data_IF_908284400968
#
_entry.id   IF_908284400968
#
_cell.length_a   1.000
_cell.length_b   1.000
_cell.length_c   1.000
_cell.angle_alpha   90.00
_cell.angle_beta   90.00
_cell.angle_gamma   90.00
#
_symmetry.space_group_name_H-M   'P 1'
#
loop_
_entity.id
_entity.type
_entity.pdbx_description
1 polymer ?
#
# COMPACT_ATOMS: atom_id res chain seq x y z
N UNK A 1 4.49 -30.96 -8.13
CA UNK A 1 3.44 -30.41 -7.05
C UNK A 1 2.73 -29.55 -7.60
N UNK A 2 1.59 -29.52 -8.01
CA UNK A 2 1.10 -28.28 -8.75
C UNK A 2 0.46 -27.11 -7.20
N UNK A 3 0.69 -26.30 -7.97
CA UNK A 3 0.68 -24.66 -6.65
C UNK A 3 -0.72 -24.07 -7.33
N UNK A 4 -1.78 -24.43 -6.42
CA UNK A 4 -3.10 -23.39 -6.95
C UNK A 4 -3.04 -22.07 -6.12
N UNK A 5 -3.15 -21.18 -6.94
CA UNK A 5 -3.33 -20.01 -6.84
C UNK A 5 -5.07 -19.83 -7.42
N UNK A 6 -5.49 -19.53 -5.68
CA UNK A 6 -6.89 -19.20 -5.79
C UNK A 6 -6.75 -17.50 -6.03
N UNK A 7 -7.52 -17.25 -6.83
CA UNK A 7 -7.86 -15.53 -6.82
C UNK A 7 -9.38 -15.83 -7.25
N UNK A 8 -10.29 -15.50 -6.04
CA UNK A 8 -11.87 -16.12 -5.88
C UNK A 8 -12.48 -14.75 -5.63
N UNK A 9 -11.99 -13.21 -5.09
CA UNK A 9 -12.20 -11.99 -5.24
C UNK A 9 -11.41 -11.05 -5.10
N UNK A 10 -12.19 -9.75 -5.00
CA UNK A 10 -11.29 -8.82 -6.01
C UNK A 10 -10.15 -8.53 -5.69
N UNK A 11 -9.81 -7.46 -7.31
CA UNK A 11 -8.88 -6.37 -6.71
C UNK A 11 -9.17 -4.75 -6.02
N UNK A 12 -8.71 -5.73 -4.64
CA UNK A 12 -9.29 -4.56 -3.63
C UNK A 12 -8.17 -2.96 -4.11
N UNK A 13 -9.13 -2.23 -4.70
CA UNK A 13 -7.69 -0.96 -4.86
C UNK A 13 -8.28 0.26 -3.67
N UNK A 14 -7.21 0.52 -2.96
CA UNK A 14 -7.30 1.61 -2.06
C UNK A 14 -6.91 2.92 -2.17
N UNK A 15 -7.16 4.16 -2.27
CA UNK A 15 -7.08 5.29 -2.94
C UNK A 15 -6.85 6.34 -1.54
N UNK A 16 -5.99 6.74 -1.25
CA UNK A 16 -5.39 7.74 -0.18
C UNK A 16 -5.17 9.18 -0.75
N UNK A 17 -5.42 10.24 -0.16
CA UNK A 17 -5.14 11.26 -0.59
C UNK A 17 -5.02 12.23 0.68
N UNK A 18 -3.60 12.67 1.22
CA UNK A 18 -3.67 13.45 2.36
C UNK A 18 -3.09 14.61 2.28
N UNK A 19 -2.68 15.82 2.78
CA UNK A 19 -1.74 16.85 2.70
C UNK A 19 -0.80 16.97 3.96
N UNK A 20 0.21 17.10 3.45
CA UNK A 20 1.23 17.40 4.52
C UNK A 20 1.43 18.92 4.63
N UNK A 21 0.72 19.26 5.68
CA UNK A 21 1.28 20.39 6.12
C UNK A 21 2.54 20.72 6.61
N UNK A 22 3.23 22.44 6.35
CA UNK A 22 4.20 22.45 6.68
C UNK A 22 5.61 22.27 6.45
N UNK A 23 5.54 21.50 5.18
CA UNK A 23 6.61 20.30 4.37
C UNK A 23 8.26 20.60 4.80
N UNK A 24 8.03 21.93 4.46
CA UNK A 24 9.90 22.71 4.64
C UNK A 24 9.97 22.25 6.30
N UNK A 25 9.10 22.15 7.32
CA UNK A 25 10.05 21.87 8.41
C UNK A 25 10.20 20.12 8.68
N UNK A 26 9.78 19.16 7.47
CA UNK A 26 10.54 18.03 6.84
C UNK A 26 10.27 17.35 8.25
N UNK A 27 8.66 16.62 8.55
CA UNK A 27 8.47 15.29 9.28
C UNK A 27 9.28 14.09 9.05
N UNK A 28 10.21 13.83 9.74
CA UNK A 28 11.15 12.34 9.71
C UNK A 28 10.04 11.09 9.00
N UNK A 29 8.96 11.53 9.70
CA UNK A 29 8.17 9.84 9.30
C UNK A 29 6.45 11.00 9.17
N UNK A 30 5.61 10.31 7.82
CA UNK A 30 4.52 10.14 7.89
C UNK A 30 3.31 8.78 7.58
N UNK A 31 2.56 9.17 8.33
CA UNK A 31 1.73 7.82 8.40
C UNK A 31 0.11 8.14 7.57
N UNK A 32 -0.24 7.28 6.92
CA UNK A 32 -1.65 7.24 6.53
C UNK A 32 -2.50 7.09 7.29
N UNK A 33 -4.01 6.86 7.40
CA UNK A 33 -5.02 6.64 8.49
C UNK A 33 -4.76 4.64 8.03
N UNK A 34 -5.44 4.43 8.94
CA UNK A 34 -5.01 2.69 8.40
C UNK A 34 -6.22 2.21 8.20
N UNK A 35 -6.07 1.24 7.34
CA UNK A 35 -6.97 0.36 6.45
C UNK A 35 -6.74 -0.99 6.58
N UNK A 36 -8.01 -1.79 6.22
CA UNK A 36 -8.36 -3.77 6.18
C UNK A 36 -7.82 -3.39 4.43
N UNK A 37 -7.20 -4.18 4.24
CA UNK A 37 -6.58 -4.95 3.04
C UNK A 37 -7.69 -5.66 2.64
N UNK A 38 -8.75 -6.23 3.12
CA UNK A 38 -10.21 -7.02 2.57
C UNK A 38 -11.05 -6.77 3.55
N UNK A 39 -12.03 -6.67 2.93
CA UNK A 39 -13.66 -6.86 3.92
C UNK A 39 -13.24 -8.15 5.21
N UNK A 40 -13.55 -7.96 6.31
CA UNK A 40 -13.54 -8.94 7.05
C UNK A 40 -11.82 -9.34 7.44
N UNK A 41 -11.00 -8.69 7.13
CA UNK A 41 -9.48 -9.06 7.76
C UNK A 41 -9.75 -8.19 8.74
N UNK A 42 -8.96 -8.93 10.30
CA UNK A 42 -8.46 -8.65 11.68
C UNK A 42 -6.98 -7.86 11.87
N UNK A 43 -6.34 -7.62 9.99
CA UNK A 43 -5.38 -6.71 10.38
C UNK A 43 -5.67 -5.52 9.63
N UNK A 44 -4.88 -4.81 10.24
CA UNK A 44 -4.59 -3.08 10.26
C UNK A 44 -3.50 -2.91 9.27
N UNK A 45 -3.53 -1.68 8.45
CA UNK A 45 -2.43 -1.84 7.49
C UNK A 45 -2.17 0.02 7.67
N UNK A 46 -0.86 0.55 7.55
CA UNK A 46 -1.17 1.51 6.89
C UNK A 46 0.36 1.73 5.93
N UNK A 47 0.14 2.97 5.58
CA UNK A 47 1.39 3.68 4.17
C UNK A 47 2.61 4.34 5.93
N UNK A 48 3.60 4.06 5.52
CA UNK A 48 4.82 5.03 6.15
C UNK A 48 5.82 5.46 5.12
N UNK A 49 6.07 6.77 5.23
CA UNK A 49 6.61 7.36 4.44
C UNK A 49 7.45 7.60 5.18
N UNK A 50 8.93 7.49 4.86
CA UNK A 50 10.38 8.08 5.46
C UNK A 50 10.95 8.97 4.51
N UNK A 51 11.34 10.07 4.78
CA UNK A 51 12.16 10.80 4.06
C UNK A 51 13.57 10.65 4.16
N UNK A 52 14.52 10.40 2.50
CA UNK A 52 15.75 10.28 2.92
C UNK A 52 15.89 11.42 2.43
N UNK A 53 17.29 12.03 3.00
CA UNK A 53 18.12 13.22 2.63
C UNK A 53 19.09 12.88 1.55
N UNK A 54 19.86 13.45 0.70
CA UNK A 54 20.67 13.30 -0.22
C UNK A 54 21.43 15.19 0.10
N UNK A 55 22.55 15.38 -0.22
CA UNK A 55 22.84 16.53 -0.24
C UNK A 55 22.37 17.54 -0.46
N UNK A 56 21.61 17.54 -2.08
CA UNK A 56 21.22 18.26 -2.86
C UNK A 56 19.41 17.56 -3.53
N UNK A 57 18.80 16.28 -2.79
CA UNK A 57 18.40 15.50 -3.39
C UNK A 57 17.63 14.92 -2.16
N UNK A 58 16.26 14.88 -2.08
CA UNK A 58 15.48 14.29 -1.17
C UNK A 58 14.22 13.51 -1.24
N UNK A 59 14.58 11.90 -0.89
CA UNK A 59 14.08 10.50 -1.42
C UNK A 59 12.61 10.58 -0.64
N UNK A 60 12.00 9.97 -1.36
CA UNK A 60 10.44 9.30 -0.28
C UNK A 60 10.31 8.22 -0.45
N UNK A 61 10.83 7.56 0.70
CA UNK A 61 10.98 6.06 0.48
C UNK A 61 9.28 5.68 1.31
N UNK A 62 8.53 4.68 0.40
CA UNK A 62 7.50 4.03 0.76
C UNK A 62 7.35 2.76 1.85
N UNK A 63 6.80 2.80 2.77
CA UNK A 63 6.59 0.89 3.62
C UNK A 63 4.89 1.16 3.53
N UNK A 64 4.67 0.11 3.60
CA UNK A 64 3.61 -0.78 3.74
C UNK A 64 3.91 -1.29 5.56
N UNK A 65 3.20 -1.25 6.66
CA UNK A 65 3.06 -1.59 7.74
C UNK A 65 1.77 -2.19 8.24
N UNK A 66 2.16 -3.23 8.63
CA UNK A 66 0.90 -4.41 9.35
C UNK A 66 1.03 -4.80 10.85
N UNK A 67 -0.56 -4.86 11.09
CA UNK A 67 -0.84 -4.86 12.80
C UNK A 67 -1.15 -5.81 13.06
N UNK A 68 -0.83 -6.96 12.63
CA UNK A 68 -1.10 -8.35 12.50
C UNK A 68 -0.58 -9.41 11.73
N UNK A 69 -0.96 -10.56 11.54
CA UNK A 69 -0.59 -11.62 10.03
C UNK A 69 -1.89 -12.48 10.50
N UNK A 70 -2.88 -12.57 9.20
CA UNK A 70 -3.75 -13.10 8.33
C UNK A 70 -3.01 -14.22 7.30
N UNK A 71 -1.81 -13.27 6.36
CA UNK A 71 -1.22 -13.81 4.82
C UNK A 71 -0.14 -13.51 5.22
N UNK A 72 0.42 -15.29 4.19
CA UNK A 72 1.72 -15.64 4.17
C UNK A 72 2.53 -14.65 3.21
N UNK A 73 1.61 -14.13 2.21
CA UNK A 73 1.93 -13.99 1.03
C UNK A 73 1.14 -13.03 0.55
N UNK A 74 1.36 -12.18 -0.52
CA UNK A 74 0.70 -11.41 -1.11
C UNK A 74 1.42 -10.37 -2.02
N UNK A 75 0.60 -9.49 -3.05
CA UNK A 75 1.14 -8.79 -4.04
C UNK A 75 0.83 -7.55 -3.88
N UNK A 76 1.57 -6.46 -3.98
CA UNK A 76 0.85 -5.15 -3.93
C UNK A 76 1.56 -4.53 -5.11
N UNK A 77 0.86 -3.68 -6.18
CA UNK A 77 0.86 -2.68 -6.95
C UNK A 77 0.95 -1.41 -6.35
N UNK A 78 1.34 -0.61 -6.21
CA UNK A 78 1.18 1.02 -5.87
C UNK A 78 1.87 1.92 -6.65
N UNK A 79 0.58 2.66 -6.35
CA UNK A 79 1.41 3.84 -7.22
C UNK A 79 1.22 5.14 -7.01
N UNK A 80 1.80 5.82 -6.49
CA UNK A 80 2.35 7.06 -5.65
C UNK A 80 2.14 8.80 -6.74
N UNK A 81 1.64 9.51 -6.45
CA UNK A 81 1.97 10.82 -7.13
C UNK A 81 1.79 12.10 -5.86
N UNK A 82 2.62 13.14 -5.79
CA UNK A 82 3.52 13.99 -5.41
C UNK A 82 2.64 14.84 -6.51
N UNK A 83 1.92 15.73 -5.89
CA UNK A 83 1.49 16.97 -6.08
C UNK A 83 1.66 17.89 -5.32
N UNK A 84 1.30 19.17 -6.09
CA UNK A 84 1.16 20.55 -5.34
C UNK A 84 -0.58 21.14 -4.77
N UNK A 85 -0.90 21.47 -3.88
CA UNK A 85 -2.38 21.69 -3.47
C UNK A 85 -3.10 22.00 -4.92
N UNK A 86 -2.70 22.56 -5.92
CA UNK A 86 -3.28 22.62 -7.08
C UNK A 86 -3.05 21.46 -8.33
N UNK A 87 -2.99 20.60 -7.67
CA UNK A 87 -2.75 18.87 -8.13
C UNK A 87 -1.76 18.61 -8.99
N UNK A 88 -0.83 20.00 -9.35
CA UNK A 88 0.19 19.78 -10.51
C UNK A 88 1.02 18.75 -9.96
N UNK A 89 1.38 17.56 -10.67
CA UNK A 89 1.95 16.79 -10.51
C UNK A 89 3.47 16.92 -10.28
N UNK A 90 4.57 16.84 -9.35
CA UNK A 90 5.49 17.06 -9.21
C UNK A 90 6.42 16.04 -9.63
N UNK A 91 5.97 14.90 -8.80
CA UNK A 91 6.97 13.47 -9.01
C UNK A 91 5.51 12.37 -8.80
N UNK A 92 5.71 11.35 -10.32
CA UNK A 92 5.40 9.85 -9.28
C UNK A 92 6.12 8.94 -9.74
N UNK A 93 5.54 8.12 -9.28
CA UNK A 93 6.16 6.54 -8.98
C UNK A 93 4.91 5.26 -9.12
N UNK A 94 5.76 4.01 -9.61
CA UNK A 94 4.74 2.98 -9.16
C UNK A 94 5.65 1.90 -9.56
N UNK A 95 5.34 1.21 -8.26
CA UNK A 95 5.84 -0.47 -7.98
C UNK A 95 4.93 -1.50 -7.88
N UNK A 96 5.71 -2.67 -8.08
CA UNK A 96 5.22 -3.83 -7.61
C UNK A 96 5.84 -4.88 -7.05
N UNK A 97 5.58 -4.92 -5.73
CA UNK A 97 6.03 -5.77 -4.68
C UNK A 97 5.48 -7.07 -4.95
N UNK A 98 6.42 -8.25 -4.41
CA UNK A 98 5.91 -9.28 -4.13
C UNK A 98 6.54 -9.51 -2.53
N UNK A 99 4.94 -9.56 -1.38
CA UNK A 99 5.51 -9.48 -0.18
C UNK A 99 5.36 -10.94 0.26
N UNK A 100 6.51 -11.78 0.80
CA UNK A 100 6.75 -13.15 1.82
C UNK A 100 7.51 -12.61 2.92
N UNK A 101 7.41 -13.66 3.68
CA UNK A 101 7.93 -13.60 5.04
C UNK A 101 7.33 -13.00 6.20
N UNK A 102 7.62 -12.49 7.63
CA UNK A 102 6.63 -12.48 8.77
C UNK A 102 7.51 -10.73 8.98
N UNK A 103 8.10 -10.32 8.39
CA UNK A 103 8.14 -8.51 9.00
C UNK A 103 6.78 -7.95 8.75
N UNK A 104 6.93 -6.89 9.58
CA UNK A 104 5.83 -6.21 10.20
C UNK A 104 5.90 -5.01 9.09
N UNK A 105 6.68 -4.56 8.64
CA UNK A 105 7.23 -3.69 7.55
C UNK A 105 7.90 -3.91 6.39
N UNK A 106 7.40 -3.20 5.05
CA UNK A 106 7.72 -3.81 3.73
C UNK A 106 8.25 -2.52 2.69
N UNK A 107 9.19 -2.37 2.12
CA UNK A 107 9.48 -1.56 1.27
C UNK A 107 8.37 -1.81 0.43
N UNK A 108 7.87 -1.15 -0.42
CA UNK A 108 7.40 -0.98 -1.50
C UNK A 108 7.57 -1.21 -2.78
N UNK A 109 9.14 -0.41 -2.93
CA UNK A 109 10.07 -0.14 -3.87
C UNK A 109 9.77 1.17 -4.63
N UNK A 110 8.99 2.16 -4.35
CA UNK A 110 8.98 3.39 -4.16
C UNK A 110 10.06 4.52 -3.92
N UNK A 111 10.59 4.84 -4.69
CA UNK A 111 11.64 5.43 -4.29
C UNK A 111 11.95 7.32 -5.08
N UNK A 112 10.78 8.30 -4.98
CA UNK A 112 10.71 9.68 -5.25
C UNK A 112 11.33 9.89 -4.97
N UNK A 113 12.59 10.35 -5.95
CA UNK A 113 13.36 11.74 -6.03
C UNK A 113 13.37 13.06 -6.57
N UNK A 114 13.35 14.14 -5.69
CA UNK A 114 12.83 15.26 -5.85
C UNK A 114 13.99 16.28 -5.78
N UNK A 115 14.14 17.12 -6.14
CA UNK A 115 15.26 18.46 -6.03
C UNK A 115 14.75 19.06 -4.68
N UNK A 116 16.09 19.32 -3.51
CA UNK A 116 15.43 20.22 -2.86
C UNK A 116 14.30 21.40 -3.23
N UNK A 117 15.01 21.98 -4.06
CA UNK A 117 14.62 23.03 -4.45
C UNK A 117 13.32 23.79 -4.91
N UNK A 118 12.48 21.94 -5.45
CA UNK A 118 11.42 21.97 -5.83
C UNK A 118 9.96 21.81 -4.83
N UNK A 119 10.53 21.46 -3.59
CA UNK A 119 10.04 20.97 -2.07
C UNK A 119 10.48 22.22 -1.62
N UNK A 120 10.97 23.08 -1.58
CA UNK A 120 11.05 24.42 -0.70
C UNK A 120 10.33 25.66 -1.02
N UNK A 121 9.46 25.50 -2.44
CA UNK A 121 8.96 26.21 -3.30
C UNK A 121 7.37 26.14 -3.37
N UNK A 122 6.76 24.97 -2.64
CA UNK A 122 6.05 24.48 -2.55
C UNK A 122 4.19 25.33 -2.16
N UNK A 123 3.43 26.29 -2.82
CA UNK A 123 2.76 26.69 -2.73
C UNK A 123 1.60 26.48 -1.45
N UNK A 124 1.82 27.32 -0.21
CA UNK A 124 1.07 27.48 0.83
C UNK A 124 2.09 26.41 2.21
N UNK A 125 3.37 25.90 1.66
CA UNK A 125 4.45 24.85 2.18
C UNK A 125 3.11 23.44 2.69
N UNK A 126 2.45 23.33 1.19
CA UNK A 126 1.71 22.09 1.06
C UNK A 126 2.12 20.81 0.35
N UNK A 127 2.45 19.58 0.89
CA UNK A 127 2.42 18.73 -0.39
C UNK A 127 1.28 18.05 -0.22
N UNK A 128 1.14 17.45 -1.64
CA UNK A 128 -0.37 16.70 -1.69
C UNK A 128 0.35 15.50 -2.13
N UNK A 129 -0.08 13.81 -1.40
CA UNK A 129 0.27 12.86 -1.86
C UNK A 129 -1.33 12.27 -2.19
N UNK A 130 -0.82 11.26 -3.67
CA UNK A 130 -2.11 11.19 -3.10
C UNK A 130 -1.23 9.41 -3.96
N UNK A 131 -2.04 8.32 -3.45
CA UNK A 131 -1.50 7.12 -3.62
C UNK A 131 -2.64 5.74 -3.75
N UNK A 132 -2.47 5.05 -4.78
CA UNK A 132 -3.39 3.87 -5.43
C UNK A 132 -2.78 2.49 -4.99
N UNK A 133 -3.30 1.36 -4.07
CA UNK A 133 -2.87 0.64 -3.59
C UNK A 133 -3.69 -0.54 -4.55
N UNK A 134 -3.12 -1.77 -5.23
CA UNK A 134 -4.11 -3.00 -6.11
C UNK A 134 -2.81 -3.54 -4.88
N UNK A 135 -4.00 -4.93 -4.25
CA UNK A 135 -3.60 -6.04 -3.20
C UNK A 135 -4.13 -7.13 -4.33
N UNK A 136 -3.18 -8.09 -4.46
CA UNK A 136 -3.66 -9.10 -5.08
C UNK A 136 -2.61 -10.74 -4.81
N UNK A 137 -3.13 -11.68 -5.39
CA UNK A 137 -2.63 -13.00 -5.40
C UNK A 137 -2.11 -13.15 -3.91
N UNK A 138 -2.83 -13.36 -2.66
CA UNK A 138 -2.37 -13.78 -1.45
C UNK A 138 -2.63 -14.99 -0.79
N UNK A 139 -1.84 -15.52 -0.16
CA UNK A 139 -2.23 -16.76 0.64
C UNK A 139 -2.32 -16.47 1.79
N UNK A 140 -3.30 -17.11 2.58
CA UNK A 140 -4.01 -17.16 3.93
C UNK A 140 -2.95 -18.26 5.14
N UNK A 141 -2.60 -17.61 6.00
CA UNK A 141 -1.94 -18.30 6.91
C UNK A 141 -2.53 -19.37 7.64
N UNK A 142 -3.20 -20.43 7.17
CA UNK A 142 -4.01 -21.74 7.27
C UNK A 142 -4.45 -21.31 9.42
N UNK A 143 -5.53 -20.86 9.33
CA UNK A 143 -6.82 -20.89 10.62
C UNK A 143 -7.36 -21.62 10.38
N UNK A 144 -7.66 -22.38 11.29
CA UNK A 144 -8.46 -23.84 11.45
C UNK A 144 -10.12 -23.28 11.30
N UNK A 145 -10.13 -22.01 10.87
CA UNK A 145 -11.55 -21.63 11.21
C UNK A 145 -12.03 -20.96 10.18
N UNK A 146 -11.80 -20.94 8.50
CA UNK A 146 -12.73 -20.83 7.55
C UNK A 146 -13.66 -22.05 7.51
N UNK A 147 -14.58 -22.79 8.13
CA UNK A 147 -15.55 -22.96 8.13
C UNK A 147 -16.10 -21.94 6.97
N UNK A 148 -16.19 -22.02 6.02
CA UNK A 148 -16.94 -21.32 5.30
C UNK A 148 -17.41 -22.50 4.26
N UNK A 149 -18.39 -23.22 4.91
CA UNK A 149 -19.43 -23.92 3.28
C UNK A 149 -19.09 -23.52 2.66
N UNK A 150 -18.63 -24.28 1.61
CA UNK A 150 -18.34 -24.35 -0.21
C UNK A 150 -20.35 -24.37 -0.28
N UNK A 151 -20.78 -23.82 -0.99
CA UNK A 151 -22.04 -23.75 -1.54
C UNK A 151 -21.88 -25.51 -2.29
N UNK A 152 -22.20 -26.58 -1.50
CA UNK A 152 -22.95 -27.37 -2.26
C UNK A 152 -23.01 -27.12 -3.66
N UNK A 153 -22.39 -28.08 -4.90
CA UNK A 153 -23.15 -28.19 -5.96
C UNK A 153 -24.12 -28.39 -6.37
N UNK A 154 -25.30 -28.16 -6.61
CA UNK A 154 -26.83 -28.76 -7.05
C UNK A 154 -26.41 -30.26 -7.19
N UNK A 155 -26.50 -31.28 -6.38
CA UNK A 155 -26.61 -32.91 -6.84
C UNK A 155 -27.49 -33.14 -7.97
N UNK A 156 -26.64 -33.60 -9.18
CA UNK A 156 -27.62 -34.12 -10.11
C UNK A 156 -29.24 -34.44 -10.11
N UNK A 157 -29.50 -34.34 -10.81
CA UNK A 157 -30.90 -34.85 -10.75
C UNK A 157 -31.12 -36.48 -11.02
N UNK A 158 -31.83 -37.28 -9.81
CA UNK A 158 -31.99 -38.55 -9.66
C UNK A 158 -32.73 -38.82 -10.64
N UNK A 159 -32.79 -39.76 -11.39
CA UNK A 159 -33.37 -40.15 -12.65
C UNK A 159 -34.52 -41.44 -11.80
#
# INVERSE_FOLDING_TARGET
MAVSFYTLYPKDVFEFEWIVENFSFRPEVIRSPQFSPFPNSTERWYIKLKFIEWSECCGIDVFVVISGREFEQFTIKSEFYFCTITDLCIKSDTSFQRITGNEISYRLGVTTFCLRSKLTSLPGDKLKGKAKFTIAGHKVINKSTIINKLPALPAPPIQ
#
